data_IF_128934933246
#
_entry.id   IF_128934933246
#
_cell.length_a   1.000
_cell.length_b   1.000
_cell.length_c   1.000
_cell.angle_alpha   90.00
_cell.angle_beta   90.00
_cell.angle_gamma   90.00
#
_symmetry.space_group_name_H-M   'P 1'
#
loop_
_entity.id
_entity.type
_entity.pdbx_description
1 polymer ?
#
# COMPACT_ATOMS: atom_id res chain seq x y z
N UNK A 1 -7.91 14.56 -41.57
CA UNK A 1 -7.92 13.70 -40.31
C UNK A 1 -7.12 14.46 -39.53
N UNK A 2 -8.33 14.69 -38.17
CA UNK A 2 -7.29 15.57 -37.11
C UNK A 2 -7.34 14.65 -36.01
N UNK A 3 -6.05 13.70 -36.00
CA UNK A 3 -5.89 12.91 -34.43
C UNK A 3 -5.95 13.68 -33.39
N UNK A 4 -6.54 13.28 -32.64
CA UNK A 4 -7.34 13.48 -31.34
C UNK A 4 -5.86 12.35 -30.59
N UNK A 5 -5.14 13.23 -30.12
CA UNK A 5 -4.60 12.68 -29.27
C UNK A 5 -4.61 13.05 -27.85
N UNK A 6 -5.76 12.70 -27.43
CA UNK A 6 -5.94 13.25 -25.79
C UNK A 6 -4.90 12.87 -24.85
N UNK A 7 -3.96 13.50 -24.13
CA UNK A 7 -3.07 12.38 -23.32
C UNK A 7 -3.95 12.49 -22.10
N UNK A 8 -4.46 11.12 -22.13
CA UNK A 8 -4.98 10.82 -20.76
C UNK A 8 -3.84 11.42 -19.50
N UNK A 9 -4.47 11.95 -18.37
CA UNK A 9 -3.34 11.75 -17.73
C UNK A 9 -2.64 10.57 -17.25
N UNK A 10 -1.57 10.13 -17.39
CA UNK A 10 -1.04 8.52 -17.14
C UNK A 10 -1.21 8.52 -15.66
N UNK A 11 -2.37 7.28 -15.17
CA UNK A 11 -2.64 7.23 -14.10
C UNK A 11 -1.32 6.32 -12.89
N UNK A 12 -0.82 6.85 -12.13
CA UNK A 12 0.53 6.28 -11.14
C UNK A 12 -0.37 5.33 -10.59
N UNK A 13 0.69 4.09 -10.63
CA UNK A 13 0.45 3.16 -10.29
C UNK A 13 0.65 2.85 -8.58
N UNK A 14 -0.48 2.54 -7.89
CA UNK A 14 -0.69 2.27 -6.55
C UNK A 14 -0.68 0.45 -6.13
N UNK A 15 -0.60 0.60 -4.59
CA UNK A 15 -0.78 -0.61 -3.96
C UNK A 15 -1.88 -1.79 -5.25
N UNK A 16 -3.29 -1.17 -5.00
CA UNK A 16 -4.37 -2.02 -5.51
C UNK A 16 -4.21 -2.12 -7.07
N UNK A 17 -3.50 -1.22 -7.51
CA UNK A 17 -2.66 -2.09 -9.60
C UNK A 17 -1.70 -2.98 -9.46
N UNK A 18 -1.14 -2.63 -8.42
CA UNK A 18 0.42 -3.92 -7.92
C UNK A 18 -0.29 -5.23 -7.73
N UNK A 19 -1.53 -5.28 -6.96
CA UNK A 19 -2.19 -6.57 -6.87
C UNK A 19 -3.15 -7.13 -7.39
N UNK A 20 -3.83 -6.11 -8.64
CA UNK A 20 -4.45 -6.91 -9.60
C UNK A 20 -3.44 -7.49 -10.39
N UNK A 21 -1.95 -6.94 -10.58
CA UNK A 21 -1.17 -7.46 -11.97
C UNK A 21 -0.70 -8.55 -11.24
N UNK A 22 -0.78 -8.73 -9.87
CA UNK A 22 0.08 -10.27 -9.49
C UNK A 22 -0.82 -11.18 -9.30
N UNK A 23 -2.52 -11.02 -9.70
CA UNK A 23 -3.47 -12.05 -9.40
C UNK A 23 -3.68 -11.93 -10.69
N UNK A 24 -3.85 -11.39 -12.27
CA UNK A 24 -4.20 -11.33 -13.58
C UNK A 24 -3.96 -10.13 -14.20
N UNK A 25 -3.28 -10.00 -15.40
CA UNK A 25 -2.63 -9.09 -16.30
C UNK A 25 -4.15 -8.28 -16.74
N UNK A 26 -5.06 -9.48 -16.98
CA UNK A 26 -6.58 -8.65 -17.87
C UNK A 26 -7.23 -7.81 -16.48
N UNK A 27 -6.95 -8.09 -15.08
CA UNK A 27 -7.68 -7.67 -14.09
C UNK A 27 -6.53 -5.91 -14.17
N UNK A 28 -5.28 -6.18 -14.00
CA UNK A 28 -4.61 -5.05 -14.21
C UNK A 28 -4.98 -4.26 -15.09
N UNK A 29 -5.32 -4.51 -16.56
CA UNK A 29 -5.53 -3.68 -17.89
C UNK A 29 -7.14 -3.37 -17.44
N UNK A 30 -7.65 -3.91 -17.09
CA UNK A 30 -9.37 -3.49 -16.86
C UNK A 30 -9.43 -2.17 -15.57
N UNK A 31 -8.10 -2.72 -14.24
CA UNK A 31 -8.85 -1.69 -13.37
C UNK A 31 -7.95 -0.49 -13.59
N UNK A 32 -7.11 -0.65 -14.72
CA UNK A 32 -6.18 0.49 -14.83
C UNK A 32 -7.10 1.75 -15.83
N UNK A 33 -7.53 1.03 -16.56
CA UNK A 33 -8.02 1.72 -17.52
C UNK A 33 -10.13 1.82 -17.06
N UNK A 34 -10.21 1.09 -17.24
CA UNK A 34 -12.17 1.13 -16.46
C UNK A 34 -12.24 0.49 -14.79
N UNK A 35 -11.93 1.37 -14.01
CA UNK A 35 -11.90 0.81 -12.47
C UNK A 35 -13.44 0.64 -12.63
N UNK A 36 -13.44 -0.65 -11.88
CA UNK A 36 -14.71 -0.93 -11.49
C UNK A 36 -15.76 -0.28 -10.38
N UNK A 37 -16.74 0.04 -10.39
CA UNK A 37 -17.15 0.53 -8.96
C UNK A 37 -17.20 -0.38 -7.99
N UNK A 38 -16.11 -0.65 -6.89
CA UNK A 38 -16.25 -1.50 -5.96
C UNK A 38 -17.18 -1.66 -4.88
N UNK A 39 -18.07 -3.03 -5.09
CA UNK A 39 -19.25 -3.15 -3.98
C UNK A 39 -18.34 -3.43 -2.85
N UNK A 40 -18.17 -3.21 -1.73
CA UNK A 40 -18.08 -3.02 -0.73
C UNK A 40 -18.64 -4.47 0.07
N UNK A 41 -17.76 -5.83 -0.16
CA UNK A 41 -18.69 -6.54 1.02
C UNK A 41 -18.62 -6.47 2.27
N UNK A 42 -19.57 -6.91 3.15
CA UNK A 42 -19.96 -6.69 4.85
C UNK A 42 -18.44 -6.99 5.24
N UNK A 43 -18.15 -8.42 5.13
CA UNK A 43 -16.92 -8.95 5.76
C UNK A 43 -15.46 -7.44 5.02
N UNK A 44 -15.41 -7.44 4.22
CA UNK A 44 -14.56 -6.04 3.67
C UNK A 44 -14.48 -4.61 4.58
N UNK A 45 -15.32 -4.26 4.97
CA UNK A 45 -16.38 -3.44 5.46
C UNK A 45 -15.61 -3.42 7.12
N UNK A 46 -15.98 -4.79 7.77
CA UNK A 46 -15.73 -5.18 8.83
C UNK A 46 -14.01 -4.77 9.24
N UNK A 47 -13.63 -5.81 8.49
CA UNK A 47 -11.97 -6.14 8.27
C UNK A 47 -11.30 -4.67 8.33
N UNK A 48 -11.82 -3.54 7.39
CA UNK A 48 -11.62 -2.39 7.16
C UNK A 48 -11.85 -1.39 8.72
N UNK A 49 -13.06 -1.26 9.30
CA UNK A 49 -13.01 -0.99 10.85
C UNK A 49 -12.26 -1.10 12.06
N UNK A 50 -12.05 -3.02 11.99
CA UNK A 50 -10.93 -3.28 12.62
C UNK A 50 -9.41 -2.33 12.47
N UNK A 51 -9.04 -2.83 11.08
CA UNK A 51 -7.70 -2.39 10.54
C UNK A 51 -7.50 -0.79 11.44
N UNK A 52 -8.58 0.22 10.44
CA UNK A 52 -8.72 1.39 11.17
C UNK A 52 -8.53 2.13 12.87
N UNK A 53 -9.13 0.70 13.75
CA UNK A 53 -9.17 0.66 14.91
C UNK A 53 -8.16 0.64 15.52
N UNK A 54 -7.36 -0.27 14.65
CA UNK A 54 -5.62 -0.47 14.91
C UNK A 54 -4.24 -0.15 14.38
N UNK A 55 -4.72 0.75 13.72
CA UNK A 55 -4.08 2.22 13.21
C UNK A 55 -4.38 3.26 14.03
N UNK A 56 -5.39 3.62 14.68
CA UNK A 56 -5.64 4.47 15.69
C UNK A 56 -4.78 4.00 17.39
N UNK A 57 -5.14 2.92 17.36
CA UNK A 57 -4.37 2.36 18.40
C UNK A 57 -2.90 2.52 18.55
N UNK A 58 -2.42 2.13 17.21
CA UNK A 58 -0.75 1.97 16.79
C UNK A 58 -0.23 3.38 16.61
N UNK A 59 -0.90 4.42 16.52
CA UNK A 59 -0.29 5.86 16.24
C UNK A 59 -0.24 6.62 17.84
N UNK A 60 -0.60 5.84 18.54
CA UNK A 60 -0.87 6.06 20.34
C UNK A 60 0.75 6.50 20.70
N UNK A 61 1.37 5.52 20.15
CA UNK A 61 2.84 4.47 20.63
C UNK A 61 3.67 5.89 19.97
N UNK A 62 2.97 6.71 19.10
CA UNK A 62 4.23 7.70 18.26
C UNK A 62 3.91 8.80 19.13
N UNK A 63 4.45 9.60 20.27
CA UNK A 63 4.23 10.49 20.67
C UNK A 63 4.56 11.73 19.56
N UNK A 64 3.74 12.65 19.63
CA UNK A 64 4.17 13.91 18.77
C UNK A 64 4.12 13.81 17.44
N UNK A 65 3.52 12.54 16.71
CA UNK A 65 3.05 11.96 15.45
C UNK A 65 2.43 13.58 14.58
N UNK A 66 2.46 13.53 13.54
CA UNK A 66 1.63 14.58 12.64
C UNK A 66 0.89 13.86 11.62
N UNK A 67 -0.08 13.62 11.73
CA UNK A 67 -1.38 13.62 10.42
C UNK A 67 -0.96 14.14 9.48
N UNK A 68 -0.84 13.70 8.27
CA UNK A 68 -0.62 14.01 6.16
C UNK A 68 -1.63 14.07 6.08
N UNK A 69 -2.44 15.27 6.08
CA UNK A 69 -3.67 15.42 5.47
C UNK A 69 -3.32 15.85 3.48
N UNK A 70 -4.75 15.70 3.03
CA UNK A 70 -4.77 15.71 1.34
C UNK A 70 -5.68 15.64 0.67
N UNK A 71 -6.26 16.27 0.07
CA UNK A 71 -7.52 15.98 -0.90
C UNK A 71 -6.88 14.71 -1.85
N UNK A 72 -6.23 15.27 -2.38
CA UNK A 72 -5.31 13.71 -3.31
C UNK A 72 -4.33 13.35 -2.44
N UNK A 73 -4.08 12.50 -3.27
CA UNK A 73 -2.32 11.51 -3.02
C UNK A 73 -1.62 12.53 -3.30
N UNK A 74 -1.44 13.42 -4.22
CA UNK A 74 -0.61 14.33 -4.73
C UNK A 74 -0.50 15.48 -3.59
N UNK A 75 -1.77 16.09 -2.96
CA UNK A 75 -1.58 17.37 -1.93
C UNK A 75 -0.63 16.84 -0.54
N UNK A 76 -1.06 15.08 -0.23
CA UNK A 76 -0.52 14.55 0.73
C UNK A 76 1.22 14.33 0.67
N UNK A 77 1.32 14.00 -0.76
CA UNK A 77 3.00 13.97 -0.81
C UNK A 77 3.39 15.12 -1.26
N UNK A 78 3.18 16.47 -1.53
CA UNK A 78 3.60 17.76 -1.09
C UNK A 78 3.62 18.09 0.46
N UNK A 79 2.52 17.88 1.11
CA UNK A 79 2.66 17.92 2.67
C UNK A 79 3.77 17.24 3.71
N UNK A 80 3.49 16.02 2.90
CA UNK A 80 5.03 15.24 3.46
C UNK A 80 6.20 15.75 3.59
N UNK A 81 6.39 16.34 1.98
CA UNK A 81 7.93 16.40 1.55
C UNK A 81 7.93 17.65 2.19
N UNK A 82 6.91 19.09 2.32
CA UNK A 82 7.44 19.75 3.41
C UNK A 82 7.89 19.18 4.88
N UNK A 83 7.05 18.63 5.22
CA UNK A 83 7.08 18.36 6.79
C UNK A 83 8.49 17.82 6.86
N UNK A 84 8.56 16.63 6.07
CA UNK A 84 10.56 16.30 6.05
C UNK A 84 11.60 17.37 6.09
N UNK A 85 11.17 18.06 5.27
CA UNK A 85 12.13 19.12 4.99
C UNK A 85 12.46 20.05 6.43
N UNK A 86 11.19 19.99 6.77
CA UNK A 86 11.12 21.35 7.85
C UNK A 86 12.11 20.78 9.41
N UNK A 87 12.16 19.32 9.42
CA UNK A 87 13.29 18.90 10.18
C UNK A 87 12.73 18.45 11.87
N UNK A 88 11.38 19.05 12.01
CA UNK A 88 11.23 19.26 13.45
C UNK A 88 10.13 18.11 13.95
N UNK A 89 9.64 17.27 12.85
CA UNK A 89 8.90 15.98 13.07
C UNK A 89 9.29 14.97 12.93
N UNK A 90 8.94 14.45 13.99
CA UNK A 90 9.37 12.73 14.77
C UNK A 90 8.79 11.73 13.59
N UNK A 91 7.55 11.35 13.60
CA UNK A 91 6.48 11.05 13.03
C UNK A 91 5.20 11.47 12.37
N UNK A 92 5.12 10.89 10.77
CA UNK A 92 4.34 11.43 10.10
C UNK A 92 3.05 9.95 9.84
N UNK A 93 1.71 10.16 9.87
CA UNK A 93 0.92 9.29 9.87
C UNK A 93 -0.08 9.48 8.36
N UNK A 94 0.16 8.85 7.88
CA UNK A 94 -0.25 8.68 6.53
C UNK A 94 0.17 9.77 5.55
N UNK A 95 1.75 9.62 5.51
CA UNK A 95 2.84 10.22 4.54
C UNK A 95 2.74 8.96 2.82
N UNK A 96 2.66 10.09 2.32
CA UNK A 96 2.54 9.46 0.69
C UNK A 96 3.43 10.36 0.37
N UNK A 97 4.28 9.52 -0.69
CA UNK A 97 5.27 9.54 -1.55
C UNK A 97 4.26 9.16 -3.74
N UNK A 98 5.05 10.17 -4.06
CA UNK A 98 4.60 9.67 -5.51
C UNK A 98 6.35 10.04 -6.47
N UNK A 99 6.33 8.90 -7.34
CA UNK A 99 8.25 8.58 -7.87
C UNK A 99 7.57 8.04 -9.06
N UNK A 100 8.26 8.31 -10.33
CA UNK A 100 8.05 7.39 -11.41
C UNK A 100 7.25 6.78 -12.02
N UNK A 101 5.96 7.19 -12.10
CA UNK A 101 4.86 6.55 -12.08
C UNK A 101 4.07 6.08 -10.93
N UNK A 102 4.84 5.81 -10.17
CA UNK A 102 4.10 5.26 -8.89
C UNK A 102 3.88 6.13 -7.87
N UNK A 103 2.80 5.29 -6.99
CA UNK A 103 2.18 6.35 -5.50
C UNK A 103 2.00 5.22 -4.62
N UNK A 104 2.16 5.40 -3.23
CA UNK A 104 2.29 5.04 -1.90
C UNK A 104 1.65 5.90 -1.35
N UNK A 105 1.20 4.81 0.01
CA UNK A 105 0.71 5.66 1.17
C UNK A 105 1.12 4.87 2.52
N UNK A 106 2.07 5.50 3.59
CA UNK A 106 2.37 4.52 4.57
C UNK A 106 1.61 5.09 5.75
N UNK A 107 1.45 3.86 6.73
CA UNK A 107 0.66 4.09 7.82
C UNK A 107 1.17 5.13 8.73
N UNK A 108 2.46 4.11 9.42
CA UNK A 108 3.31 5.27 9.79
C UNK A 108 4.62 5.42 9.34
N UNK A 109 5.62 6.80 9.28
CA UNK A 109 6.99 6.65 9.06
C UNK A 109 7.38 7.69 10.27
N UNK A 110 8.40 7.30 10.52
CA UNK A 110 9.61 7.80 11.56
C UNK A 110 10.93 8.34 10.84
N UNK A 111 10.68 9.65 11.24
CA UNK A 111 12.26 10.32 10.54
C UNK A 111 13.43 10.15 11.65
N UNK A 112 14.09 9.41 11.66
CA UNK A 112 15.90 9.56 12.05
C UNK A 112 16.47 11.00 12.82
N UNK A 113 17.49 10.58 13.47
CA UNK A 113 18.37 11.74 13.54
C UNK A 113 19.34 12.30 12.08
N UNK A 114 19.63 11.07 11.07
CA UNK A 114 20.29 11.40 10.25
C UNK A 114 19.53 11.55 8.98
N UNK A 115 18.04 11.61 9.40
CA UNK A 115 17.35 12.01 8.00
C UNK A 115 16.22 10.77 7.35
N UNK A 116 17.70 9.33 8.04
CA UNK A 116 16.62 8.09 7.12
C UNK A 116 15.20 8.27 7.97
N UNK A 117 14.52 7.39 6.95
CA UNK A 117 13.23 6.88 7.10
C UNK A 117 13.07 5.37 7.78
N UNK A 118 11.91 5.40 8.91
CA UNK A 118 11.57 4.27 9.45
C UNK A 118 10.13 4.29 8.99
N UNK A 119 9.73 2.90 8.40
CA UNK A 119 8.55 2.39 7.48
C UNK A 119 7.62 1.49 8.20
N UNK A 120 6.67 1.68 9.26
CA UNK A 120 5.54 0.74 9.88
C UNK A 120 4.36 0.73 9.24
N UNK A 121 4.02 -0.25 9.05
CA UNK A 121 2.76 -1.15 8.11
C UNK A 121 2.02 -1.57 9.32
N UNK A 122 0.50 -1.64 9.80
CA UNK A 122 -0.44 -1.96 10.49
C UNK A 122 -1.43 -2.85 9.96
N UNK A 123 -1.43 -3.88 10.48
CA UNK A 123 -1.89 -5.04 10.07
C UNK A 123 -2.99 -5.94 10.83
N UNK A 124 -4.29 -6.05 11.25
CA UNK A 124 -4.85 -6.27 11.76
C UNK A 124 -5.00 -8.27 12.30
N UNK A 125 -4.05 -8.75 11.46
CA UNK A 125 -3.32 -9.76 11.74
C UNK A 125 -2.82 -10.30 12.75
N UNK A 126 -2.53 -11.31 13.35
CA UNK A 126 -1.33 -11.92 14.16
C UNK A 126 -0.19 -12.54 13.89
N UNK A 127 0.08 -12.61 12.31
CA UNK A 127 1.35 -12.94 12.01
C UNK A 127 1.90 -12.38 11.14
N UNK A 128 3.05 -11.74 10.30
CA UNK A 128 3.43 -11.38 9.46
C UNK A 128 3.19 -12.38 7.86
N UNK A 129 2.58 -11.75 6.63
CA UNK A 129 2.13 -12.23 5.82
C UNK A 129 3.12 -12.28 4.82
N UNK A 130 3.29 -12.93 3.04
CA UNK A 130 4.00 -12.64 2.29
C UNK A 130 3.84 -11.43 1.79
N UNK A 131 2.39 -11.48 1.49
CA UNK A 131 1.51 -10.04 1.03
C UNK A 131 2.18 -9.19 0.97
N UNK A 132 2.51 -8.84 2.83
CA UNK A 132 2.64 -7.36 3.49
C UNK A 132 4.06 -6.84 3.06
N UNK A 133 5.01 -7.98 2.71
CA UNK A 133 6.41 -7.61 2.02
C UNK A 133 6.29 -7.36 0.94
N UNK A 134 5.60 -7.68 0.19
CA UNK A 134 5.05 -7.12 -1.33
C UNK A 134 4.83 -5.89 -1.22
N UNK A 135 3.71 -5.48 -0.37
CA UNK A 135 3.56 -3.83 -0.16
C UNK A 135 4.20 -2.80 0.26
N UNK A 136 4.90 -3.39 0.99
CA UNK A 136 6.39 -2.83 2.25
C UNK A 136 7.34 -2.39 0.71
N UNK A 137 7.90 -3.37 0.10
CA UNK A 137 8.81 -3.46 -0.65
C UNK A 137 8.33 -1.87 -2.10
N UNK A 138 6.55 -2.04 -2.49
CA UNK A 138 6.25 -1.38 -3.58
C UNK A 138 6.77 0.11 -2.54
N UNK A 139 6.55 0.33 -1.35
CA UNK A 139 6.57 1.33 -0.89
C UNK A 139 7.94 2.14 -0.62
N UNK A 140 8.54 0.93 0.05
CA UNK A 140 10.36 1.39 0.08
C UNK A 140 10.71 1.87 -1.28
N UNK A 141 10.41 1.25 -2.23
CA UNK A 141 11.06 1.68 -4.00
C UNK A 141 10.78 2.92 -4.09
N UNK A 142 9.30 3.29 -3.56
CA UNK A 142 8.46 4.40 -4.00
C UNK A 142 9.26 5.54 -3.22
N UNK A 143 9.16 5.51 -2.37
CA UNK A 143 10.09 5.99 -1.20
C UNK A 143 11.69 6.68 -1.42
N UNK A 144 12.11 5.38 -1.94
CA UNK A 144 13.78 5.82 -2.13
C UNK A 144 13.91 6.39 -3.42
N UNK A 145 13.59 6.02 -5.00
CA UNK A 145 12.93 6.92 -6.38
C UNK A 145 12.96 8.33 -5.90
N UNK A 146 11.85 8.57 -4.75
CA UNK A 146 11.49 10.07 -3.94
C UNK A 146 12.71 10.58 -3.49
N UNK A 147 13.57 9.91 -3.21
CA UNK A 147 15.04 10.60 -2.96
C UNK A 147 15.27 10.27 -1.64
N UNK A 148 14.55 9.57 -0.83
CA UNK A 148 14.69 9.61 0.32
C UNK A 148 15.26 7.95 0.95
N UNK A 149 16.23 8.01 2.00
CA UNK A 149 16.76 6.54 2.34
C UNK A 149 16.06 5.65 3.78
N UNK A 150 15.52 4.53 3.28
CA UNK A 150 14.44 4.08 4.25
C UNK A 150 15.82 3.14 4.62
N UNK A 151 15.38 3.48 5.71
CA UNK A 151 16.44 2.29 7.14
C UNK A 151 15.72 0.81 7.55
N UNK A 152 14.57 1.70 7.99
CA UNK A 152 14.17 -0.01 9.17
C UNK A 152 12.82 -0.13 8.24
N UNK A 153 12.32 -0.88 8.28
CA UNK A 153 10.89 -1.84 7.77
C UNK A 153 9.72 -2.60 8.42
N UNK A 154 9.09 -2.30 9.43
CA UNK A 154 8.77 -2.90 10.67
C UNK A 154 6.82 -3.06 9.77
N UNK A 155 6.03 -4.41 10.29
CA UNK A 155 5.33 -4.64 10.47
C UNK A 155 4.13 -4.68 11.77
N UNK A 156 3.37 -3.95 12.04
CA UNK A 156 2.94 -3.82 13.31
C UNK A 156 1.75 -4.66 13.49
N UNK A 157 1.38 -6.12 14.20
CA UNK A 157 0.46 -6.56 14.04
C UNK A 157 0.24 -7.18 15.86
N UNK A 158 -1.30 -7.63 15.73
CA UNK A 158 -1.99 -8.11 16.82
C UNK A 158 -1.44 -9.45 17.88
N UNK A 159 -0.58 -9.65 19.32
CA UNK A 159 -0.38 -10.58 19.69
C UNK A 159 -1.31 -11.68 19.95
N UNK A 160 -1.41 -12.61 19.14
CA UNK A 160 -2.56 -13.20 19.62
C UNK A 160 -2.28 -14.00 21.30
N UNK A 161 -1.26 -13.97 21.99
CA UNK A 161 -1.06 -14.49 23.36
C UNK A 161 -1.77 -13.34 24.49
N UNK A 162 -1.95 -11.95 23.58
CA UNK A 162 -2.75 -10.43 24.66
C UNK A 162 -3.42 -10.99 25.47
N UNK A 163 -3.69 -10.93 26.74
CA UNK A 163 -4.93 -11.36 27.81
C UNK A 163 -5.21 -9.42 28.35
N UNK A 164 -6.76 -9.17 27.98
CA UNK A 164 -6.91 -7.90 28.17
C UNK A 164 -7.18 -7.84 29.57
N UNK A 165 -6.87 -7.21 30.65
CA UNK A 165 -6.40 -7.14 31.83
C UNK A 165 -8.22 -6.73 32.47
N UNK A 166 -8.84 -6.30 31.56
CA UNK A 166 -10.86 -5.59 32.33
C UNK A 166 -10.48 -4.01 31.46
N UNK A 167 -11.82 -3.25 31.72
CA UNK A 167 -11.85 -2.48 31.63
C UNK A 167 -12.32 -2.21 29.58
N UNK A 168 -12.57 -0.56 29.49
CA UNK A 168 -13.22 -0.56 27.81
C UNK A 168 -11.31 0.08 27.20
N UNK A 169 -10.86 -0.08 28.02
CA UNK A 169 -9.41 1.08 26.97
C UNK A 169 -8.73 0.05 26.74
N UNK A 170 -8.09 -0.04 25.45
CA UNK A 170 -6.77 -0.89 25.28
C UNK A 170 -5.68 0.00 24.41
N UNK A 171 -4.71 -0.74 25.38
CA UNK A 171 -3.25 0.03 24.78
C UNK A 171 -2.75 -0.63 23.88
N UNK A 172 -1.75 0.08 23.55
CA UNK A 172 -0.63 -0.50 22.24
C UNK A 172 0.21 -1.41 23.22
N UNK A 173 0.27 -0.95 24.21
CA UNK A 173 1.43 -1.96 25.07
C UNK A 173 1.07 -3.51 24.92
N UNK A 174 2.00 -4.73 24.76
CA UNK A 174 1.62 -6.00 24.92
C UNK A 174 0.22 -6.07 23.39
N UNK A 175 -0.30 -5.39 23.08
CA UNK A 175 -1.57 -6.04 22.41
C UNK A 175 -0.61 -5.66 21.12
N UNK A 176 -0.04 -5.07 20.40
CA UNK A 176 0.31 -5.10 18.78
C UNK A 176 2.01 -5.02 19.45
N UNK A 177 2.19 -5.99 18.47
CA UNK A 177 3.32 -6.31 18.00
C UNK A 177 4.04 -5.79 16.53
N UNK A 178 6.07 -5.41 17.19
CA UNK A 178 6.57 -5.25 16.11
C UNK A 178 7.81 -6.22 15.44
N UNK A 179 7.43 -6.30 14.08
CA UNK A 179 8.55 -7.25 13.38
C UNK A 179 9.41 -6.51 12.77
N UNK A 180 10.61 -6.64 12.51
CA UNK A 180 11.87 -6.18 11.65
C UNK A 180 11.56 -6.51 10.37
N UNK A 181 10.98 -6.28 9.52
CA UNK A 181 11.27 -7.39 7.88
C UNK A 181 12.26 -6.83 6.62
N UNK A 182 12.91 -5.89 7.37
CA UNK A 182 13.99 -4.80 6.31
C UNK A 182 14.70 -5.83 5.37
N UNK A 183 15.00 -7.05 5.95
CA UNK A 183 15.87 -7.65 5.05
C UNK A 183 15.78 -8.77 4.31
N UNK A 184 13.92 -9.20 4.68
CA UNK A 184 13.02 -9.95 3.92
C UNK A 184 12.36 -9.09 2.74
N UNK A 185 12.03 -7.43 3.35
CA UNK A 185 11.55 -6.49 2.03
C UNK A 185 12.96 -5.95 1.10
N UNK A 186 13.75 -5.96 1.30
CA UNK A 186 15.35 -6.15 0.81
C UNK A 186 15.29 -7.23 0.02
N UNK A 187 15.55 -8.22 0.29
CA UNK A 187 15.64 -9.19 -0.56
C UNK A 187 14.55 -9.35 -1.78
N UNK A 188 13.47 -9.20 -1.71
CA UNK A 188 12.13 -9.60 -2.34
C UNK A 188 12.04 -7.92 -3.53
N UNK A 189 12.99 -7.06 -3.03
CA UNK A 189 12.89 -5.71 -3.79
C UNK A 189 13.31 -5.39 -5.08
N UNK A 190 14.20 -5.84 -5.77
CA UNK A 190 14.27 -6.34 -7.13
C UNK A 190 13.39 -7.46 -8.09
N UNK A 191 12.79 -7.93 -7.05
CA UNK A 191 11.74 -8.89 -8.23
C UNK A 191 10.36 -7.87 -8.09
N UNK A 192 10.17 -6.99 -7.03
CA UNK A 192 9.21 -6.04 -7.32
C UNK A 192 9.51 -5.03 -7.83
N UNK A 193 10.10 -4.47 -8.29
CA UNK A 193 10.87 -3.36 -8.98
C UNK A 193 10.25 -3.79 -10.60
N UNK A 194 11.33 -5.19 -10.87
CA UNK A 194 10.97 -5.52 -12.16
C UNK A 194 9.68 -6.16 -12.37
N UNK A 195 8.60 -6.37 -11.58
CA UNK A 195 7.21 -7.14 -11.43
C UNK A 195 6.48 -5.79 -11.93
N UNK A 196 7.25 -4.41 -11.14
CA UNK A 196 6.33 -2.81 -11.50
C UNK A 196 6.65 -2.32 -13.18
N UNK A 197 7.44 -2.70 -13.53
CA UNK A 197 8.48 -2.51 -14.65
C UNK A 197 7.94 -3.14 -16.26
N UNK A 198 7.00 -4.34 -15.81
CA UNK A 198 6.52 -5.39 -16.75
C UNK A 198 4.93 -5.04 -16.52
N UNK A 199 4.66 -4.37 -15.33
CA UNK A 199 3.07 -3.94 -15.32
C UNK A 199 2.66 -2.68 -15.58
N UNK A 200 3.82 -2.04 -15.67
CA UNK A 200 3.31 -0.41 -16.25
C UNK A 200 3.66 -0.67 -17.97
N UNK A 201 4.40 -1.58 -18.61
CA UNK A 201 4.17 -1.80 -20.02
C UNK A 201 2.96 -2.14 -20.34
N UNK A 202 2.77 -3.82 -19.52
CA UNK A 202 1.09 -4.42 -20.10
C UNK A 202 0.16 -3.49 -19.86
N UNK A 203 -0.15 -2.39 -18.91
CA UNK A 203 -1.32 -1.23 -19.39
C UNK A 203 -1.22 -0.76 -20.80
N UNK A 204 -0.08 -0.62 -21.34
CA UNK A 204 -0.34 0.09 -22.66
C UNK A 204 -0.54 -1.39 -23.91
N UNK A 205 -0.31 -2.56 -23.53
CA UNK A 205 -0.43 -3.61 -24.29
C UNK A 205 -2.21 -4.16 -24.50
N UNK A 206 -2.89 -4.13 -25.14
CA UNK A 206 -4.12 -4.60 -25.48
C UNK A 206 -4.00 -6.41 -25.58
N UNK A 207 -3.23 -6.91 -25.42
CA UNK A 207 -2.83 -8.20 -25.66
C UNK A 207 -3.76 -9.08 -24.23
N UNK A 208 -3.28 -8.45 -23.10
CA UNK A 208 -3.76 -8.82 -21.77
C UNK A 208 -5.63 -9.14 -21.93
N UNK A 209 -6.33 -9.03 -23.13
CA UNK A 209 -7.76 -8.83 -22.74
C UNK A 209 -7.81 -10.28 -23.42
N UNK A 210 -6.92 -11.03 -24.00
CA UNK A 210 -7.25 -12.14 -24.31
C UNK A 210 -7.00 -13.28 -23.59
N UNK A 211 -6.74 -12.49 -22.27
CA UNK A 211 -6.40 -14.24 -21.34
C UNK A 211 -7.56 -15.12 -20.87
N UNK A 212 -7.75 -16.35 -20.73
CA UNK A 212 -9.22 -16.71 -20.81
C UNK A 212 -8.78 -16.79 -18.88
N UNK A 213 -10.62 -17.21 -17.96
CA UNK A 213 -10.70 -17.20 -17.09
C UNK A 213 -9.91 -18.47 -16.63
N UNK A 214 -9.90 -18.46 -15.18
CA UNK A 214 -8.89 -19.58 -14.72
C UNK A 214 -9.18 -19.83 -13.40
N UNK A 215 -8.49 -20.15 -12.25
CA UNK A 215 -8.40 -20.66 -10.36
C UNK A 215 -7.94 -19.35 -10.13
N UNK A 216 -7.31 -18.38 -11.26
CA UNK A 216 -6.83 -16.91 -10.42
C UNK A 216 -8.02 -15.76 -10.50
N UNK A 217 -9.43 -16.02 -10.91
CA UNK A 217 -10.07 -15.39 -10.91
C UNK A 217 -11.15 -15.36 -9.68
N UNK A 218 -10.71 -16.49 -8.70
CA UNK A 218 -11.67 -16.64 -7.27
C UNK A 218 -10.39 -16.82 -6.47
N UNK A 219 -9.14 -16.63 -6.61
CA UNK A 219 -7.71 -16.77 -5.62
C UNK A 219 -6.74 -16.18 -6.17
N UNK A 220 -6.09 -15.09 -4.97
CA UNK A 220 -6.77 -14.97 -3.80
C UNK A 220 -7.86 -14.44 -2.96
N UNK A 221 -8.34 -13.37 -4.34
CA UNK A 221 -9.86 -12.85 -4.10
C UNK A 221 -10.85 -13.12 -5.21
N UNK A 222 -11.70 -13.01 -5.19
CA UNK A 222 -13.01 -12.52 -6.27
C UNK A 222 -12.57 -11.65 -7.07
N UNK A 223 -12.12 -11.91 -8.52
CA UNK A 223 -12.10 -10.83 -9.40
C UNK A 223 -13.58 -10.19 -9.46
N UNK A 224 -13.04 -8.97 -9.08
CA UNK A 224 -14.74 -7.79 -9.93
C UNK A 224 -14.82 -7.34 -10.90
N UNK A 225 -14.09 -8.00 -12.04
CA UNK A 225 -14.35 -8.47 -13.49
C UNK A 225 -14.92 -9.75 -13.72
N UNK A 226 -14.87 -10.83 -13.20
CA UNK A 226 -15.30 -12.27 -13.27
C UNK A 226 -16.34 -12.24 -14.29
N UNK A 227 -17.42 -11.95 -13.77
CA UNK A 227 -19.18 -11.86 -14.45
C UNK A 227 -18.21 -11.39 -16.03
N UNK A 228 -17.71 -9.81 -16.45
CA UNK A 228 -17.34 -9.22 -17.80
C UNK A 228 -16.54 -10.83 -18.60
N UNK A 229 -15.44 -10.73 -17.92
CA UNK A 229 -14.75 -11.92 -18.41
C UNK A 229 -15.22 -13.83 -18.90
N UNK A 230 -15.94 -13.82 -18.69
CA UNK A 230 -17.03 -15.32 -17.98
C UNK A 230 -18.00 -14.60 -19.40
N UNK A 231 -18.00 -14.10 -20.13
CA UNK A 231 -19.35 -13.62 -21.32
C UNK A 231 -18.74 -13.39 -22.01
N UNK A 232 -17.21 -13.71 -22.67
CA UNK A 232 -16.36 -13.38 -23.69
C UNK A 232 -16.37 -15.41 -23.76
#
# INVERSE_FOLDING_TARGET
LKTRNSAKSQRNFDKQLFEAGQQCLKRLYLDYHEPAAEAESESRRVMSETGKQLLQLAKSAFARGVEVEGKTLADAAAKTTELLAGGAVFALFGAAFVAEGCEVRTDILVRQKDGSLDVFEVKSGTKVKGRYLTDLALQTLTIERAGHKVRGIYVLFLDKTYKHAGGTEYTPKGLIKSADVSERVRRILPRVEQQLQSFVQQVGDNSALDLPTGTFCTAPFPCPHLSKCSKQ
#
